data_IF_916752226777
#
_entry.id   IF_916752226777
#
_cell.length_a   1.000
_cell.length_b   1.000
_cell.length_c   1.000
_cell.angle_alpha   90.00
_cell.angle_beta   90.00
_cell.angle_gamma   90.00
#
_symmetry.space_group_name_H-M   'P 1'
#
loop_
_entity.id
_entity.type
_entity.pdbx_description
1 polymer ?
#
# COMPACT_ATOMS: atom_id res chain seq x y z
N UNK A 1 -34.47 -24.75 33.86
CA UNK A 1 -34.55 -25.37 33.39
C UNK A 1 -35.59 -25.13 31.92
N UNK A 2 -34.09 -24.49 31.21
CA UNK A 2 -32.75 -25.04 30.82
C UNK A 2 -31.77 -23.60 30.31
N UNK A 3 -31.46 -23.06 30.73
CA UNK A 3 -29.38 -23.29 30.95
C UNK A 3 -29.04 -23.36 28.81
N UNK A 4 -28.58 -22.09 29.23
CA UNK A 4 -26.74 -22.07 28.46
C UNK A 4 -27.25 -21.97 26.68
N UNK A 5 -26.93 -21.40 26.02
CA UNK A 5 -25.09 -21.17 25.75
C UNK A 5 -24.65 -19.79 25.19
N UNK A 6 -23.92 -19.27 25.71
CA UNK A 6 -22.76 -18.48 25.65
C UNK A 6 -22.36 -18.79 24.09
N UNK A 7 -22.23 -18.05 22.93
CA UNK A 7 -21.36 -17.71 22.15
C UNK A 7 -20.43 -16.51 21.58
N UNK A 8 -19.88 -16.57 22.41
CA UNK A 8 -18.38 -15.49 22.56
C UNK A 8 -17.45 -16.12 21.46
N UNK A 9 -17.64 -15.07 19.99
CA UNK A 9 -16.88 -15.27 18.96
C UNK A 9 -16.07 -13.82 18.99
N UNK A 10 -14.64 -14.73 19.82
CA UNK A 10 -13.23 -13.77 19.83
C UNK A 10 -12.65 -13.93 18.53
N UNK A 11 -12.46 -12.67 18.11
CA UNK A 11 -11.05 -12.81 16.39
C UNK A 11 -11.66 -12.94 15.17
N UNK A 12 -12.86 -11.85 15.17
CA UNK A 12 -12.95 -10.80 14.13
C UNK A 12 -11.48 -9.84 14.20
N UNK A 13 -10.63 -10.69 14.00
CA UNK A 13 -9.17 -10.00 12.79
C UNK A 13 -9.55 -9.28 12.07
N UNK A 14 -9.94 -7.91 12.35
CA UNK A 14 -10.10 -7.13 10.73
C UNK A 14 -8.51 -6.54 11.17
N UNK A 15 -8.21 -6.87 9.99
CA UNK A 15 -6.70 -6.43 9.35
C UNK A 15 -7.04 -4.93 9.61
N UNK A 16 -7.07 -4.18 10.53
CA UNK A 16 -6.94 -2.63 10.87
C UNK A 16 -6.21 -2.76 9.88
N UNK A 17 -6.04 -1.76 8.80
CA UNK A 17 -5.80 -0.71 8.45
C UNK A 17 -5.32 0.59 8.58
N UNK A 18 -5.19 0.21 9.92
CA UNK A 18 -4.96 1.06 11.12
C UNK A 18 -3.76 2.30 10.22
N UNK A 19 -4.66 3.71 10.06
CA UNK A 19 -4.03 4.77 9.37
C UNK A 19 -2.56 5.00 9.71
N UNK A 20 -1.54 4.77 8.87
CA UNK A 20 -0.04 4.68 9.40
C UNK A 20 0.51 6.38 9.76
N UNK A 21 0.11 6.84 10.91
CA UNK A 21 0.05 8.08 10.93
C UNK A 21 1.41 8.26 11.95
N UNK A 22 2.63 8.67 11.32
CA UNK A 22 3.61 8.59 11.20
C UNK A 22 5.21 9.22 10.39
N UNK A 23 6.15 9.19 10.56
CA UNK A 23 6.88 9.09 9.52
C UNK A 23 7.33 7.29 9.34
N UNK A 24 7.16 7.35 8.41
CA UNK A 24 7.55 6.25 7.74
C UNK A 24 9.16 5.53 8.09
N UNK A 25 9.94 4.33 8.35
CA UNK A 25 11.37 3.89 8.92
C UNK A 25 11.73 3.10 7.39
N UNK A 26 12.80 3.09 7.15
CA UNK A 26 13.28 2.66 6.19
C UNK A 26 13.49 0.67 6.92
N UNK A 27 13.09 -0.11 6.33
CA UNK A 27 12.68 -1.86 6.61
C UNK A 27 11.71 -1.69 7.58
N UNK A 28 10.58 -0.83 7.70
CA UNK A 28 9.65 -1.10 8.38
C UNK A 28 9.01 -1.43 7.60
N UNK A 29 7.98 -2.16 7.75
CA UNK A 29 6.75 -3.16 6.75
C UNK A 29 5.64 -2.26 6.79
N UNK A 30 5.55 -2.04 5.07
CA UNK A 30 4.47 -1.26 4.79
C UNK A 30 3.41 -2.42 4.72
N UNK A 31 1.67 -1.91 4.76
CA UNK A 31 0.51 -2.39 4.51
C UNK A 31 -0.41 -1.12 4.11
N UNK A 32 -1.06 -1.02 3.25
CA UNK A 32 -2.61 -0.46 3.08
C UNK A 32 -2.72 -0.51 1.35
N UNK A 33 -4.33 0.23 1.64
CA UNK A 33 -4.88 0.28 0.58
C UNK A 33 -4.50 1.57 -0.23
N UNK A 34 -4.23 0.85 -1.83
CA UNK A 34 -3.36 2.01 -2.32
C UNK A 34 -4.19 2.47 -3.68
N UNK A 35 -4.46 3.81 -4.01
CA UNK A 35 -4.80 3.96 -5.62
C UNK A 35 -4.67 4.93 -6.34
N UNK A 36 -3.92 4.13 -7.44
CA UNK A 36 -3.44 4.42 -8.73
C UNK A 36 -3.62 5.71 -9.18
N UNK A 37 -2.42 6.86 -9.22
CA UNK A 37 -2.67 7.81 -9.07
C UNK A 37 -2.39 8.73 -10.84
N UNK A 38 -3.89 8.35 -11.70
CA UNK A 38 -3.59 8.41 -12.97
C UNK A 38 -3.77 10.13 -13.46
N UNK A 39 -2.84 10.15 -13.95
CA UNK A 39 -2.73 9.78 -16.03
C UNK A 39 -1.30 8.82 -15.12
N UNK A 40 -0.91 8.58 -14.25
CA UNK A 40 0.32 7.78 -14.01
C UNK A 40 0.59 6.20 -14.58
N UNK A 41 0.48 6.22 -16.00
CA UNK A 41 1.12 5.00 -16.73
C UNK A 41 1.95 4.77 -15.85
N UNK A 42 1.55 2.90 -15.23
CA UNK A 42 2.66 2.34 -15.07
C UNK A 42 3.65 1.79 -15.58
N UNK A 43 5.10 1.73 -15.14
CA UNK A 43 6.35 1.11 -15.51
C UNK A 43 6.83 -0.19 -15.32
N UNK A 44 6.61 -0.94 -16.64
CA UNK A 44 7.45 -2.57 -16.39
C UNK A 44 8.88 -2.28 -16.89
N UNK A 45 9.44 -3.14 -15.36
CA UNK A 45 10.99 -3.38 -15.93
C UNK A 45 11.34 -4.90 -15.59
N UNK A 46 12.50 -5.36 -15.92
CA UNK A 46 13.34 -6.66 -15.63
C UNK A 46 13.02 -7.03 -14.18
N UNK A 47 12.59 -5.72 -13.30
CA UNK A 47 12.65 -6.42 -11.59
C UNK A 47 11.49 -6.13 -11.11
N UNK A 48 10.41 -6.03 -11.99
CA UNK A 48 8.45 -5.73 -11.53
C UNK A 48 8.17 -4.35 -12.12
N UNK A 49 6.63 -4.64 -11.64
CA UNK A 49 5.98 -3.25 -12.12
C UNK A 49 6.10 -1.73 -11.33
N UNK A 50 6.32 -0.55 -11.73
CA UNK A 50 6.58 0.11 -11.12
C UNK A 50 5.44 1.02 -11.15
N UNK A 51 4.83 1.36 -9.67
CA UNK A 51 3.10 1.98 -9.94
C UNK A 51 3.34 3.47 -8.98
N UNK A 52 3.03 4.39 -9.42
CA UNK A 52 2.84 5.68 -8.37
C UNK A 52 1.34 5.60 -8.01
N UNK A 53 1.06 6.04 -6.74
CA UNK A 53 -0.16 5.83 -6.07
C UNK A 53 -0.52 6.61 -4.84
N UNK A 54 -1.57 6.69 -4.61
CA UNK A 54 -2.03 7.50 -2.90
C UNK A 54 -2.30 6.62 -2.26
N UNK A 55 -2.07 6.29 -0.68
CA UNK A 55 -2.59 5.56 0.26
C UNK A 55 -3.14 6.01 1.17
N UNK A 56 -4.09 5.16 1.49
CA UNK A 56 -5.16 5.36 2.65
C UNK A 56 -4.41 5.91 4.07
N UNK A 57 -3.32 5.31 4.58
CA UNK A 57 -2.88 5.64 5.75
C UNK A 57 -1.87 6.28 5.76
N UNK A 58 -1.15 6.86 4.00
CA UNK A 58 -0.03 7.84 4.22
C UNK A 58 -0.29 9.31 4.38
N UNK A 59 0.20 9.50 5.31
CA UNK A 59 -0.31 11.36 5.20
C UNK A 59 0.21 12.28 4.06
N UNK A 60 -0.30 12.58 3.57
CA UNK A 60 -0.66 13.67 1.98
C UNK A 60 -0.52 14.68 2.23
N UNK A 61 0.20 15.44 3.66
CA UNK A 61 0.86 16.70 4.36
C UNK A 61 2.58 16.20 3.93
N UNK A 62 2.64 14.90 4.35
CA UNK A 62 4.41 14.73 4.40
C UNK A 62 4.44 14.06 3.05
N UNK A 63 4.05 13.19 2.71
CA UNK A 63 4.23 12.48 1.18
C UNK A 63 3.12 12.41 -0.01
N UNK A 64 3.62 13.05 -0.83
CA UNK A 64 2.44 13.75 -2.17
C UNK A 64 2.42 12.01 -2.64
N UNK A 65 3.06 11.38 -2.64
CA UNK A 65 2.63 9.63 -3.30
C UNK A 65 3.62 8.80 -2.98
N UNK A 66 3.22 7.49 -3.09
CA UNK A 66 3.74 6.05 -2.70
C UNK A 66 4.12 5.53 -4.15
N UNK A 67 5.03 5.52 -4.32
CA UNK A 67 5.86 4.49 -5.79
C UNK A 67 6.23 3.57 -5.11
N UNK A 68 5.54 2.09 -5.91
CA UNK A 68 5.44 0.68 -5.11
C UNK A 68 6.31 0.20 -6.49
N UNK A 69 7.12 -0.45 -5.97
CA UNK A 69 7.63 -1.53 -6.85
C UNK A 69 6.87 -3.41 -6.50
N UNK A 70 6.24 -3.30 -7.67
CA UNK A 70 5.75 -4.79 -7.44
C UNK A 70 6.51 -6.10 -7.98
N UNK A 71 7.01 -6.57 -7.41
CA UNK A 71 7.90 -7.52 -7.66
C UNK A 71 7.64 -8.83 -8.66
N UNK A 72 5.63 -8.47 -9.25
CA UNK A 72 5.00 -9.90 -10.19
C UNK A 72 5.06 -8.59 -11.79
N UNK A 73 6.17 -9.43 -12.27
CA UNK A 73 6.29 -8.88 -13.36
C UNK A 73 4.87 -9.32 -14.49
N UNK A 74 3.88 -10.38 -14.03
CA UNK A 74 2.88 -9.73 -14.48
C UNK A 74 1.21 -9.60 -14.36
N UNK A 75 1.55 -8.89 -13.22
CA UNK A 75 0.22 -8.05 -12.75
C UNK A 75 -0.36 -7.35 -13.77
N UNK A 76 -1.43 -7.54 -13.97
CA UNK A 76 -2.49 -6.45 -15.03
C UNK A 76 -2.96 -5.41 -14.26
N UNK A 77 -2.40 -4.16 -14.49
CA UNK A 77 -2.35 -3.05 -14.29
C UNK A 77 -3.85 -1.84 -15.26
N UNK A 78 -4.91 -1.83 -15.08
CA UNK A 78 -5.50 -1.38 -15.51
C UNK A 78 -6.25 -0.04 -15.39
N UNK A 79 -6.57 0.71 -16.24
CA UNK A 79 -8.27 2.22 -15.50
C UNK A 79 -8.95 1.77 -14.68
N UNK A 80 -9.21 1.01 -14.79
CA UNK A 80 -10.59 0.02 -14.71
C UNK A 80 -10.76 -0.81 -12.61
N UNK A 81 -9.14 -1.06 -12.58
CA UNK A 81 -8.93 -1.28 -11.44
C UNK A 81 -7.64 -0.82 -10.92
N UNK A 82 -8.16 0.73 -10.65
CA UNK A 82 -6.91 1.48 -9.97
C UNK A 82 -6.92 1.44 -8.02
N UNK A 83 -7.62 0.27 -7.58
CA UNK A 83 -7.19 -0.01 -6.32
C UNK A 83 -6.11 -1.28 -6.27
N UNK A 84 -5.15 -1.17 -5.35
CA UNK A 84 -3.94 -1.72 -5.25
C UNK A 84 -3.88 -2.40 -3.69
N UNK A 85 -3.88 -3.60 -3.32
CA UNK A 85 -3.84 -3.60 -1.41
C UNK A 85 -2.40 -4.19 -2.09
N UNK A 86 -1.33 -3.88 -0.92
CA UNK A 86 0.03 -3.62 -0.97
C UNK A 86 -0.11 -4.09 0.39
N UNK A 87 1.38 -5.22 0.33
CA UNK A 87 2.02 -5.69 1.70
C UNK A 87 3.76 -5.71 0.91
N UNK A 88 4.36 -5.44 2.02
CA UNK A 88 5.26 -4.98 1.66
C UNK A 88 6.26 -4.01 2.98
N UNK A 89 7.50 -3.63 1.79
CA UNK A 89 8.72 -3.19 3.22
C UNK A 89 8.96 -1.50 2.32
N UNK A 90 8.84 -0.22 2.85
CA UNK A 90 9.53 0.60 2.87
C UNK A 90 11.12 0.50 2.65
N UNK A 91 11.33 0.66 1.10
CA UNK A 91 12.95 1.07 1.10
C UNK A 91 13.63 2.15 0.91
N UNK A 92 12.71 3.49 1.00
CA UNK A 92 13.28 4.75 0.80
C UNK A 92 12.96 5.57 0.77
N UNK A 93 12.88 6.39 1.24
CA UNK A 93 12.42 8.13 1.72
C UNK A 93 12.70 9.02 0.41
N UNK A 94 11.98 9.25 -0.42
CA UNK A 94 12.61 10.32 -1.65
C UNK A 94 12.44 11.74 -1.48
N UNK A 95 13.28 12.45 -1.26
CA UNK A 95 12.81 13.86 -1.60
C UNK A 95 12.99 14.46 -3.27
N UNK A 96 12.17 15.45 -3.34
CA UNK A 96 12.52 15.43 -4.73
C UNK A 96 13.26 17.26 -4.83
N UNK A 97 13.32 17.50 -6.02
CA UNK A 97 14.00 18.81 -6.05
C UNK A 97 13.27 19.78 -5.91
N UNK A 98 11.69 19.67 -6.16
CA UNK A 98 10.86 20.45 -5.98
C UNK A 98 10.22 20.75 -4.51
N UNK A 99 11.06 19.62 -3.56
CA UNK A 99 10.32 20.08 -1.92
C UNK A 99 9.08 19.06 -1.49
N UNK A 100 9.33 17.83 -2.63
CA UNK A 100 7.96 17.19 -2.44
C UNK A 100 8.93 15.43 -1.79
N UNK A 101 8.10 15.35 -0.84
CA UNK A 101 8.45 13.47 -0.01
C UNK A 101 7.80 12.50 -0.89
N UNK A 102 8.51 11.28 -1.53
CA UNK A 102 7.56 10.34 -1.86
C UNK A 102 8.53 9.09 -1.53
N UNK A 103 7.37 8.20 -0.90
CA UNK A 103 7.42 7.38 0.18
C UNK A 103 7.99 5.85 -1.30
N UNK A 104 9.02 5.44 -1.34
CA UNK A 104 9.43 4.02 -1.86
C UNK A 104 9.34 2.68 -1.32
N UNK A 105 8.33 1.65 -1.67
CA UNK A 105 8.01 0.56 -1.28
C UNK A 105 8.35 -0.55 -1.68
N UNK A 106 8.46 -1.43 -1.82
CA UNK A 106 8.86 -2.27 -2.30
C UNK A 106 7.62 -3.44 -1.72
N UNK A 107 6.81 -3.81 -2.93
CA UNK A 107 5.56 -4.86 -2.23
C UNK A 107 6.15 -6.33 -2.56
N UNK A 108 5.68 -7.04 -1.74
CA UNK A 108 6.35 -8.79 -2.11
C UNK A 108 4.80 -9.36 -2.29
N UNK A 109 3.68 -8.79 -2.06
CA UNK A 109 2.62 -8.92 -2.21
C UNK A 109 1.78 -7.66 -2.88
N UNK A 110 0.78 -8.18 -3.29
CA UNK A 110 0.10 -6.86 -4.57
C UNK A 110 -1.46 -7.07 -4.93
N UNK A 111 -2.05 -7.22 -4.83
CA UNK A 111 -3.54 -7.40 -4.95
C UNK A 111 -4.42 -6.29 -5.17
N UNK A 112 -5.09 -6.44 -6.84
CA UNK A 112 -6.10 -5.58 -7.76
C UNK A 112 -7.63 -5.45 -7.42
N UNK A 113 -8.30 -4.75 -7.22
CA UNK A 113 -9.62 -4.44 -6.63
C UNK A 113 -10.19 -3.63 -7.99
#
# INVERSE_FOLDING_TARGET
>A
MSDEEDGDDPDNDEASSVAQTGRFEIGAPFEDTCTIAWPTAPSRGSQGTQIRTTCRGVDAGEYQFVDILVLDPDLEVTPSNSIVHVSGEVVDVVESEMGFTTLAVVAMDAEMD
#
